data_IF_404033841627
#
_entry.id   IF_404033841627
#
_cell.length_a   1.000
_cell.length_b   1.000
_cell.length_c   1.000
_cell.angle_alpha   90.00
_cell.angle_beta   90.00
_cell.angle_gamma   90.00
#
_symmetry.space_group_name_H-M   'P 1'
#
loop_
_entity.id
_entity.type
_entity.pdbx_description
1 polymer ?
#
# COMPACT_ATOMS: atom_id res chain seq x y z
N UNK A 1 17.84 -1.35 3.38
CA UNK A 1 17.58 -2.83 4.43
C UNK A 1 16.44 -2.78 4.74
N UNK A 2 15.54 -2.15 4.28
CA UNK A 2 14.00 -2.60 4.53
C UNK A 2 13.10 -1.84 5.44
N UNK A 3 11.77 -2.28 5.59
CA UNK A 3 11.01 -1.50 6.02
C UNK A 3 10.76 -2.47 7.45
N UNK A 4 10.88 -3.23 8.04
CA UNK A 4 11.52 -4.50 8.80
C UNK A 4 12.62 -4.02 9.71
N UNK A 5 13.59 -3.20 9.24
CA UNK A 5 14.69 -2.75 9.79
C UNK A 5 14.31 -1.13 10.18
N UNK A 6 13.44 -0.71 10.03
CA UNK A 6 13.31 0.54 10.07
C UNK A 6 12.24 0.95 11.47
N UNK A 7 12.46 1.56 12.62
CA UNK A 7 11.95 1.54 13.64
C UNK A 7 10.87 2.55 13.64
N UNK A 8 9.33 2.92 13.78
CA UNK A 8 8.22 3.26 13.80
C UNK A 8 7.68 4.09 15.01
N UNK A 9 7.51 5.00 14.70
CA UNK A 9 7.04 5.60 16.31
C UNK A 9 6.11 6.44 16.13
N UNK A 10 5.27 6.49 16.70
CA UNK A 10 3.68 7.67 17.60
C UNK A 10 4.27 8.23 18.25
N UNK A 11 4.43 9.73 19.00
CA UNK A 11 5.08 10.48 19.39
C UNK A 11 5.72 9.74 20.56
N UNK A 12 6.77 9.23 20.04
CA UNK A 12 7.94 8.36 20.74
C UNK A 12 7.55 7.06 21.28
N UNK A 13 6.44 6.85 21.20
CA UNK A 13 6.11 5.07 21.16
C UNK A 13 6.12 4.28 20.10
N UNK A 14 6.65 2.98 20.51
CA UNK A 14 6.62 1.85 19.34
C UNK A 14 5.38 1.40 18.72
N UNK A 15 5.17 1.77 17.59
CA UNK A 15 4.40 0.81 16.17
C UNK A 15 4.44 -0.41 16.09
N UNK A 16 3.72 -1.31 16.44
CA UNK A 16 3.58 -2.77 15.73
C UNK A 16 3.49 -3.01 14.62
N UNK A 17 4.17 -3.73 14.14
CA UNK A 17 3.46 -4.02 12.64
C UNK A 17 3.09 -4.89 12.52
N UNK A 18 2.74 -5.48 11.11
CA UNK A 18 2.07 -6.96 11.56
C UNK A 18 3.05 -8.08 11.65
N UNK A 19 2.57 -9.40 11.69
CA UNK A 19 3.61 -10.79 12.03
C UNK A 19 4.87 -10.28 11.27
N UNK A 20 6.02 -10.08 11.35
CA UNK A 20 7.31 -10.09 10.94
C UNK A 20 7.56 -8.90 10.17
N UNK A 21 6.67 -8.20 9.64
CA UNK A 21 6.77 -7.39 8.48
C UNK A 21 6.91 -5.92 9.51
N UNK A 22 6.94 -4.42 8.46
CA UNK A 22 7.00 -3.53 8.18
C UNK A 22 5.64 -2.95 9.31
N UNK A 23 5.91 -1.73 9.23
CA UNK A 23 4.64 -1.02 10.33
C UNK A 23 4.08 -0.49 8.86
N UNK A 24 2.66 -0.30 8.65
CA UNK A 24 1.75 -0.24 8.23
C UNK A 24 1.59 1.60 8.28
N UNK A 25 2.17 2.16 7.69
CA UNK A 25 2.36 3.84 7.95
C UNK A 25 1.11 4.39 7.33
N UNK A 26 0.10 3.84 6.76
CA UNK A 26 -1.08 4.37 6.28
C UNK A 26 -2.23 4.40 6.89
N UNK A 27 -2.16 3.73 8.24
CA UNK A 27 -2.97 3.55 9.26
C UNK A 27 -2.92 5.05 9.81
N UNK A 28 -1.68 5.88 9.90
CA UNK A 28 -1.40 7.11 10.35
C UNK A 28 -2.43 8.07 9.50
N UNK A 29 -3.19 9.23 10.05
CA UNK A 29 -4.08 10.12 9.00
C UNK A 29 -2.85 10.93 8.87
N UNK A 30 -2.08 11.60 7.74
CA UNK A 30 -1.60 12.47 7.50
C UNK A 30 -1.99 13.98 8.28
N UNK A 31 -3.60 13.88 8.27
CA UNK A 31 -4.14 15.28 8.64
C UNK A 31 -3.70 15.49 10.16
N UNK A 32 -3.81 14.58 11.25
CA UNK A 32 -2.89 14.70 12.15
C UNK A 32 -1.44 15.22 12.76
N UNK A 33 -0.66 14.85 11.97
CA UNK A 33 0.69 14.41 11.92
C UNK A 33 1.08 16.33 12.19
N UNK A 34 1.96 16.23 13.14
CA UNK A 34 2.59 18.05 13.41
C UNK A 34 3.94 17.75 12.61
N UNK A 35 4.68 16.67 12.51
CA UNK A 35 5.90 16.80 11.94
C UNK A 35 6.49 15.12 11.79
N UNK A 36 7.64 15.11 11.41
CA UNK A 36 8.18 13.78 11.13
C UNK A 36 9.58 13.72 11.72
N UNK A 37 9.92 12.87 12.71
CA UNK A 37 11.14 13.16 12.58
C UNK A 37 11.90 11.90 12.57
N UNK A 38 13.32 12.01 11.54
CA UNK A 38 14.19 10.89 10.94
C UNK A 38 15.78 10.60 11.70
N UNK A 39 15.83 9.64 12.61
CA UNK A 39 17.23 9.36 13.19
C UNK A 39 17.47 8.44 12.01
N UNK A 40 18.61 8.62 11.62
CA UNK A 40 19.08 7.86 9.99
C UNK A 40 20.25 7.04 10.71
N UNK A 41 21.03 7.20 11.57
CA UNK A 41 22.10 6.82 12.29
C UNK A 41 22.12 6.66 13.74
N UNK A 42 23.15 5.40 14.03
CA UNK A 42 23.47 4.86 15.89
C UNK A 42 21.90 4.49 16.48
N UNK A 43 21.04 4.82 15.88
CA UNK A 43 19.53 4.64 16.51
C UNK A 43 19.62 2.72 17.11
N UNK A 44 20.16 2.02 16.74
CA UNK A 44 19.92 0.99 17.12
C UNK A 44 20.76 0.69 18.93
N UNK A 45 21.56 1.66 18.95
CA UNK A 45 22.08 1.67 20.33
C UNK A 45 20.85 1.91 21.38
N UNK A 46 19.57 2.76 20.94
CA UNK A 46 19.27 3.09 22.00
C UNK A 46 17.89 2.21 21.76
N UNK A 47 17.97 1.81 20.39
CA UNK A 47 16.20 1.85 20.42
C UNK A 47 15.76 0.00 20.33
N UNK A 48 17.34 -0.47 20.20
CA UNK A 48 17.29 -2.02 19.84
C UNK A 48 17.52 -2.57 18.33
N UNK A 49 17.40 -3.74 18.01
CA UNK A 49 17.80 -4.39 17.03
C UNK A 49 16.98 -3.58 15.59
N UNK A 50 15.38 -3.38 15.85
CA UNK A 50 14.40 -2.83 14.92
C UNK A 50 14.72 -1.79 14.00
N UNK A 51 15.48 -1.11 14.86
CA UNK A 51 16.74 0.49 14.30
C UNK A 51 17.74 0.72 13.90
N UNK A 52 17.84 -0.82 12.97
CA UNK A 52 19.31 -0.81 12.23
C UNK A 52 19.45 0.39 11.20
N UNK A 53 18.20 0.59 10.41
CA UNK A 53 18.32 1.11 9.41
C UNK A 53 17.72 2.47 9.72
N UNK A 54 17.02 3.12 11.00
CA UNK A 54 17.12 4.32 11.67
C UNK A 54 15.74 4.14 12.17
N UNK A 55 15.46 5.58 12.59
CA UNK A 55 13.88 5.57 13.58
C UNK A 55 13.36 6.55 12.80
N UNK A 56 12.13 6.55 12.78
CA UNK A 56 11.03 7.57 11.89
C UNK A 56 9.92 7.47 13.28
N UNK A 57 9.54 9.19 13.79
CA UNK A 57 8.74 9.46 14.54
C UNK A 57 8.35 10.49 14.21
N UNK A 58 6.80 9.95 14.15
CA UNK A 58 5.77 10.94 14.06
C UNK A 58 4.89 11.44 15.18
N UNK A 59 5.08 12.73 14.72
CA UNK A 59 4.55 13.81 16.17
C UNK A 59 3.53 14.34 15.36
N UNK A 60 2.10 13.72 16.43
CA UNK A 60 1.34 14.45 16.18
C UNK A 60 0.44 15.72 16.68
N UNK A 61 -0.40 16.88 16.32
CA UNK A 61 -0.30 18.12 16.14
C UNK A 61 -0.97 17.71 17.92
N UNK A 62 -0.32 18.45 19.06
CA UNK A 62 -1.04 18.83 20.55
C UNK A 62 -1.43 20.31 20.57
N UNK A 63 -2.06 19.98 21.48
CA UNK A 63 -3.32 21.34 22.03
C UNK A 63 -3.90 21.76 20.73
N UNK A 64 -4.37 21.21 20.02
CA UNK A 64 -5.21 21.34 18.85
C UNK A 64 -6.54 21.75 19.20
N UNK A 65 -7.03 23.30 18.44
CA UNK A 65 -8.61 23.74 18.68
C UNK A 65 -9.05 23.44 17.64
N UNK A 66 -8.75 23.52 16.08
CA UNK A 66 -9.22 23.50 14.91
C UNK A 66 -9.74 22.48 14.22
N UNK A 67 -10.84 22.79 13.60
CA UNK A 67 -11.49 22.24 12.82
C UNK A 67 -11.37 21.98 11.15
N UNK A 68 -10.62 20.88 10.91
CA UNK A 68 -10.49 20.59 9.45
C UNK A 68 -11.49 19.27 8.79
N UNK A 69 -12.38 19.16 8.03
CA UNK A 69 -12.79 18.76 7.09
C UNK A 69 -12.48 18.40 5.62
N UNK A 70 -12.04 17.79 4.80
CA UNK A 70 -11.73 17.44 3.33
C UNK A 70 -11.57 15.96 2.93
N UNK A 71 -12.39 16.54 1.71
CA UNK A 71 -13.02 15.63 1.28
C UNK A 71 -12.10 15.81 -0.38
N UNK A 72 -11.23 14.17 -1.24
CA UNK A 72 -10.85 14.46 -2.26
C UNK A 72 -11.09 13.20 -3.22
N UNK A 73 -10.97 13.45 -4.40
CA UNK A 73 -11.55 12.35 -5.72
C UNK A 73 -10.01 12.53 -6.51
N UNK A 74 -9.93 11.43 -6.82
CA UNK A 74 -8.55 11.38 -7.77
C UNK A 74 -9.06 10.44 -9.29
N UNK A 75 -9.41 10.78 -9.81
CA UNK A 75 -9.36 9.73 -11.54
C UNK A 75 -8.18 10.28 -12.23
N UNK A 76 -7.98 9.00 -12.79
CA UNK A 76 -6.67 8.91 -13.98
C UNK A 76 -7.53 9.25 -15.68
N UNK A 77 -6.80 9.34 -15.88
CA UNK A 77 -7.20 9.69 -17.42
C UNK A 77 -8.06 8.37 -18.12
N UNK A 78 -7.56 7.06 -17.80
CA UNK A 78 -7.87 6.12 -18.11
C UNK A 78 -8.79 5.00 -17.21
N UNK A 79 -9.49 4.07 -17.08
CA UNK A 79 -10.36 3.79 -16.17
C UNK A 79 -9.28 3.18 -14.96
N UNK A 80 -9.56 2.93 -13.88
CA UNK A 80 -9.13 1.73 -12.83
C UNK A 80 -8.00 2.23 -11.89
N UNK A 81 -7.93 2.49 -10.81
CA UNK A 81 -7.02 3.17 -9.72
C UNK A 81 -7.76 3.95 -9.35
N UNK A 82 -9.36 5.17 -9.69
CA UNK A 82 -9.79 5.84 -8.84
C UNK A 82 -9.63 5.78 -7.71
N UNK A 83 -9.50 7.14 -6.85
CA UNK A 83 -9.18 7.10 -5.05
C UNK A 83 -10.20 8.29 -4.41
N UNK A 84 -10.66 7.85 -3.84
CA UNK A 84 -11.42 8.85 -2.86
C UNK A 84 -11.47 8.93 -1.19
N UNK A 85 -11.00 9.68 -1.01
CA UNK A 85 -10.62 10.18 0.52
C UNK A 85 -11.70 11.36 1.11
N UNK A 86 -12.19 10.69 2.33
CA UNK A 86 -12.72 12.00 3.37
C UNK A 86 -12.07 11.76 4.50
N UNK A 87 -11.47 12.76 5.25
CA UNK A 87 -11.23 12.90 6.59
C UNK A 87 -11.57 14.51 7.31
N UNK A 88 -12.04 14.10 8.75
CA UNK A 88 -12.84 15.21 9.62
C UNK A 88 -11.82 15.16 10.44
N UNK A 89 -11.37 16.12 11.31
CA UNK A 89 -11.10 15.93 12.81
C UNK A 89 -11.38 17.32 13.76
N UNK A 90 -11.24 17.48 14.60
CA UNK A 90 -11.60 18.32 15.61
C UNK A 90 -10.97 18.60 17.05
N UNK A 91 -10.26 19.76 17.24
CA UNK A 91 -9.80 19.62 18.48
C UNK A 91 -10.76 20.77 19.58
N UNK A 92 -10.46 20.49 21.35
CA UNK A 92 -11.41 21.21 22.27
C UNK A 92 -10.16 21.34 23.64
N UNK A 93 -10.76 22.79 23.68
CA UNK A 93 -9.75 23.00 25.38
C UNK A 93 -8.74 23.70 24.90
N UNK A 94 -8.32 24.24 25.34
CA UNK A 94 -6.64 24.55 25.54
C UNK A 94 -5.91 24.21 26.69
N UNK A 95 -4.47 23.50 26.67
CA UNK A 95 -3.77 22.36 27.47
C UNK A 95 -3.68 23.80 28.79
N UNK A 96 -2.95 24.68 28.38
CA UNK A 96 -2.39 26.02 29.13
C UNK A 96 -3.58 26.77 29.97
N UNK A 97 -4.56 26.83 29.24
CA UNK A 97 -5.60 27.67 29.77
C UNK A 97 -6.59 26.91 30.33
N UNK A 98 -7.07 25.57 30.03
CA UNK A 98 -8.28 25.22 30.73
C UNK A 98 -7.60 23.46 31.19
N UNK A 99 -6.33 23.55 31.18
CA UNK A 99 -5.55 22.68 32.00
C UNK A 99 -6.26 20.64 30.67
N UNK A 100 -6.70 20.84 29.61
CA UNK A 100 -6.95 20.14 29.20
C UNK A 100 -6.87 19.99 27.58
N UNK A 101 -6.90 19.10 26.60
CA UNK A 101 -6.82 19.34 25.41
C UNK A 101 -7.14 17.99 24.47
N UNK A 102 -8.76 17.77 24.46
CA UNK A 102 -9.00 16.26 23.90
C UNK A 102 -9.16 16.76 22.53
N UNK A 103 -8.53 16.33 21.08
CA UNK A 103 -9.06 16.01 19.55
C UNK A 103 -8.90 14.58 19.42
N UNK A 104 -9.55 14.42 18.38
CA UNK A 104 -10.35 13.33 17.23
C UNK A 104 -10.12 13.81 15.60
N UNK A 105 -9.87 12.68 15.49
CA UNK A 105 -9.43 12.74 13.62
C UNK A 105 -10.56 11.27 13.07
N UNK A 106 -11.02 11.60 12.08
CA UNK A 106 -11.69 10.25 11.45
C UNK A 106 -11.03 10.48 10.06
N UNK A 107 -10.87 9.27 9.06
CA UNK A 107 -10.40 8.95 7.79
C UNK A 107 -10.95 7.92 7.49
N UNK A 108 -11.06 8.03 5.71
CA UNK A 108 -12.17 7.42 5.04
C UNK A 108 -11.75 7.18 3.84
N UNK A 109 -10.68 6.22 3.31
CA UNK A 109 -10.20 6.11 2.24
C UNK A 109 -10.43 5.05 1.00
N UNK A 110 -11.02 4.94 0.16
CA UNK A 110 -11.40 4.15 -0.69
C UNK A 110 -10.72 4.36 -2.23
N UNK A 111 -9.96 3.43 -2.48
CA UNK A 111 -8.83 3.11 -4.14
C UNK A 111 -9.78 1.58 -4.83
N UNK A 112 -10.19 2.33 -5.92
CA UNK A 112 -11.06 0.86 -6.68
C UNK A 112 -9.44 0.38 -7.07
N UNK A 113 -10.00 -1.42 -7.52
CA UNK A 113 -8.53 -1.86 -8.15
C UNK A 113 -8.19 -0.80 -9.99
N UNK A 114 -6.98 -1.29 -9.67
CA UNK A 114 -6.31 -1.05 -11.38
C UNK A 114 -6.30 -2.24 -11.69
N UNK A 115 -6.54 -3.05 -12.64
CA UNK A 115 -5.78 -3.95 -13.16
C UNK A 115 -4.67 -4.07 -14.57
N UNK A 116 -4.26 -4.58 -14.74
CA UNK A 116 -2.58 -4.65 -15.36
C UNK A 116 -3.52 -4.70 -17.53
N UNK A 117 -4.14 -5.22 -17.29
CA UNK A 117 -5.01 -4.37 -19.06
C UNK A 117 -5.28 -3.01 -19.41
N UNK A 118 -5.52 -2.40 -18.34
CA UNK A 118 -6.03 -0.88 -18.47
C UNK A 118 -5.05 -0.39 -18.38
N UNK A 119 -3.51 -0.31 -18.66
CA UNK A 119 -2.36 -0.18 -18.89
C UNK A 119 -1.65 0.03 -20.23
N UNK A 120 -1.33 0.51 -20.99
CA UNK A 120 -0.56 -0.04 -22.23
C UNK A 120 0.90 -0.68 -22.00
N UNK A 121 1.94 -0.13 -20.38
CA UNK A 121 2.38 -0.43 -20.48
C UNK A 121 2.47 -1.71 -19.68
N UNK A 122 0.90 -2.27 -19.27
CA UNK A 122 1.05 -3.20 -17.94
C UNK A 122 0.44 -4.69 -18.49
N UNK A 123 -0.63 -4.15 -19.68
CA UNK A 123 -1.57 -4.63 -20.41
C UNK A 123 -1.31 -6.22 -21.39
N UNK A 124 0.20 -6.56 -21.27
CA UNK A 124 0.27 -7.66 -21.74
C UNK A 124 1.89 -7.91 -21.22
N UNK A 125 1.95 -10.02 -20.93
CA UNK A 125 3.74 -9.70 -19.90
C UNK A 125 4.28 -10.29 -21.17
N UNK A 126 3.84 -9.80 -22.55
CA UNK A 126 4.80 -9.37 -23.89
C UNK A 126 5.73 -8.15 -24.01
N UNK A 127 6.94 -8.03 -23.51
CA UNK A 127 7.96 -7.22 -23.14
C UNK A 127 8.83 -6.97 -24.25
N UNK A 128 8.97 -6.34 -25.03
CA UNK A 128 9.59 -5.87 -26.66
C UNK A 128 10.73 -4.60 -25.96
N UNK A 129 12.18 -4.94 -26.38
CA UNK A 129 13.56 -4.16 -25.82
C UNK A 129 14.36 -4.14 -26.57
N UNK A 130 15.23 -2.92 -26.85
CA UNK A 130 15.98 -3.29 -27.75
C UNK A 130 17.23 -3.48 -26.86
N UNK A 131 18.00 -4.63 -27.31
CA UNK A 131 19.45 -4.93 -26.17
C UNK A 131 20.69 -5.34 -27.62
N UNK A 132 21.63 -5.24 -27.81
CA UNK A 132 22.61 -5.03 -28.07
C UNK A 132 22.53 -4.83 -29.99
N UNK A 133 22.03 -3.70 -29.86
CA UNK A 133 21.26 -3.35 -31.49
C UNK A 133 20.44 -4.23 -32.38
N UNK A 134 19.61 -4.94 -31.66
CA UNK A 134 18.47 -6.13 -31.87
C UNK A 134 17.15 -5.73 -31.19
N UNK A 135 16.30 -5.91 -31.79
CA UNK A 135 14.83 -5.86 -31.42
C UNK A 135 15.01 -7.85 -30.58
N UNK A 136 14.45 -7.28 -28.95
CA UNK A 136 14.28 -8.93 -28.51
C UNK A 136 12.91 -8.63 -27.76
N UNK A 137 12.28 -9.31 -28.36
CA UNK A 137 10.85 -9.72 -27.88
C UNK A 137 10.82 -10.37 -26.63
N UNK A 138 10.84 -10.23 -25.07
CA UNK A 138 10.54 -11.19 -24.05
C UNK A 138 9.34 -11.29 -23.84
N UNK A 139 8.70 -12.43 -22.97
CA UNK A 139 7.43 -13.24 -22.62
C UNK A 139 7.52 -13.65 -21.54
N UNK A 140 6.67 -13.41 -20.00
CA UNK A 140 6.24 -13.21 -18.77
C UNK A 140 5.43 -14.18 -18.63
N UNK A 141 4.86 -15.46 -18.72
CA UNK A 141 3.23 -16.05 -19.03
C UNK A 141 3.71 -17.80 -18.48
N UNK A 142 2.76 -17.88 -18.25
CA UNK A 142 2.73 -19.34 -17.66
C UNK A 142 2.30 -20.36 -18.68
N UNK A 143 3.07 -21.88 -18.40
CA UNK A 143 2.49 -22.85 -19.32
C UNK A 143 1.69 -23.49 -18.70
N UNK A 144 0.80 -23.41 -18.26
CA UNK A 144 -0.37 -23.47 -17.48
C UNK A 144 -1.70 -22.52 -18.20
N UNK A 145 -1.94 -23.09 -19.27
CA UNK A 145 -2.82 -23.06 -20.18
C UNK A 145 -4.09 -23.82 -20.27
N UNK A 146 -5.37 -23.05 -20.54
CA UNK A 146 -6.30 -23.45 -21.12
C UNK A 146 -7.39 -23.29 -22.25
N UNK A 147 -7.26 -24.42 -23.18
CA UNK A 147 -7.21 -25.61 -22.61
C UNK A 147 -5.53 -26.20 -22.60
N UNK A 148 -5.09 -27.26 -21.82
CA UNK A 148 -3.86 -27.63 -21.24
C UNK A 148 -2.84 -27.64 -22.22
N UNK A 149 -1.32 -27.61 -22.24
CA UNK A 149 -0.88 -28.20 -23.16
C UNK A 149 -0.20 -29.96 -22.77
N UNK A 150 0.07 -30.65 -23.84
CA UNK A 150 0.65 -31.73 -23.80
C UNK A 150 1.58 -32.06 -23.60
N UNK A 151 2.47 -32.96 -23.02
CA UNK A 151 3.95 -33.54 -23.53
C UNK A 151 3.91 -34.44 -24.64
N UNK A 152 4.45 -34.28 -25.74
CA UNK A 152 4.49 -35.42 -26.61
C UNK A 152 6.03 -35.27 -26.98
N UNK A 153 6.38 -37.04 -26.98
CA UNK A 153 7.65 -37.29 -27.42
C UNK A 153 9.09 -35.96 -26.64
N UNK A 154 8.76 -35.52 -25.47
CA UNK A 154 9.53 -34.43 -24.38
C UNK A 154 9.22 -33.52 -24.92
N UNK A 155 8.52 -32.24 -25.77
CA UNK A 155 8.11 -31.86 -26.00
C UNK A 155 6.64 -31.19 -25.99
N UNK A 156 6.71 -30.11 -25.75
CA UNK A 156 4.89 -29.54 -25.04
C UNK A 156 4.28 -28.81 -26.22
N UNK A 157 3.01 -29.31 -26.41
CA UNK A 157 2.38 -28.82 -27.45
C UNK A 157 1.17 -28.47 -26.90
N UNK A 158 0.23 -27.62 -27.62
CA UNK A 158 -0.96 -27.17 -27.14
C UNK A 158 -1.68 -27.53 -28.15
N UNK A 159 -2.59 -28.79 -27.61
CA UNK A 159 -3.93 -28.91 -28.56
C UNK A 159 -4.92 -28.26 -29.64
N UNK A 160 -5.18 -26.88 -28.79
CA UNK A 160 -5.89 -26.22 -29.00
C UNK A 160 -5.41 -25.63 -30.26
N UNK A 161 -3.90 -25.07 -30.51
CA UNK A 161 -2.77 -24.63 -31.42
C UNK A 161 -3.41 -25.78 -32.35
N UNK A 162 -2.89 -26.96 -32.25
CA UNK A 162 -3.40 -27.96 -33.40
C UNK A 162 -4.01 -27.95 -34.19
N UNK A 163 -5.32 -27.89 -33.25
CA UNK A 163 -6.61 -28.11 -34.06
C UNK A 163 -6.98 -26.73 -34.61
N UNK A 164 -6.87 -25.13 -34.17
CA UNK A 164 -7.66 -24.34 -34.48
C UNK A 164 -6.21 -22.93 -35.01
N UNK A 165 -5.28 -23.74 -35.17
CA UNK A 165 -4.03 -22.80 -35.68
C UNK A 165 -3.60 -21.42 -35.12
N UNK A 166 -4.47 -21.02 -34.11
CA UNK A 166 -3.97 -20.21 -33.30
C UNK A 166 -3.94 -20.48 -31.48
N UNK A 167 -3.41 -19.51 -30.65
CA UNK A 167 -3.65 -19.79 -29.11
C UNK A 167 -5.46 -19.13 -28.98
N UNK A 168 -5.55 -20.00 -27.84
CA UNK A 168 -7.12 -19.49 -26.97
C UNK A 168 -6.95 -17.93 -26.76
N UNK A 169 -7.56 -16.98 -26.84
CA UNK A 169 -7.61 -15.70 -25.91
C UNK A 169 -7.19 -15.44 -25.08
N UNK A 170 -6.47 -14.54 -24.49
CA UNK A 170 -5.55 -14.33 -23.26
C UNK A 170 -4.61 -14.69 -23.27
N UNK A 171 -3.69 -15.65 -24.37
CA UNK A 171 -2.84 -16.60 -24.47
C UNK A 171 -1.59 -16.38 -25.44
N UNK A 172 -0.39 -16.57 -25.50
CA UNK A 172 0.98 -15.82 -26.10
C UNK A 172 1.58 -17.15 -26.60
N UNK A 173 1.56 -17.45 -27.79
CA UNK A 173 2.08 -18.65 -28.73
C UNK A 173 3.73 -18.42 -28.69
N UNK A 174 4.11 -19.32 -27.88
CA UNK A 174 5.78 -19.63 -28.74
C UNK A 174 6.22 -20.70 -28.70
N UNK A 175 6.47 -20.76 -30.05
CA UNK A 175 6.77 -22.49 -30.78
C UNK A 175 5.63 -23.12 -31.04
N UNK A 176 5.64 -24.56 -30.46
CA UNK A 176 4.16 -25.03 -30.57
C UNK A 176 3.32 -25.33 -29.30
N UNK A 177 3.90 -24.62 -28.24
CA UNK A 177 2.92 -24.49 -26.93
C UNK A 177 2.20 -22.61 -27.09
N UNK A 178 1.21 -22.51 -25.95
CA UNK A 178 0.08 -21.66 -25.84
C UNK A 178 0.30 -21.30 -24.13
N UNK A 179 0.58 -19.87 -23.79
CA UNK A 179 1.13 -19.59 -22.59
C UNK A 179 0.09 -18.74 -22.00
N UNK A 180 -0.41 -19.00 -21.39
CA UNK A 180 -1.26 -17.79 -20.23
C UNK A 180 -0.49 -16.54 -20.14
N UNK A 181 -1.33 -15.22 -20.66
CA UNK A 181 -0.55 -14.13 -20.20
C UNK A 181 -1.49 -13.75 -19.09
N UNK A 182 -0.72 -13.59 -18.29
CA UNK A 182 -1.55 -13.40 -16.50
C UNK A 182 -1.53 -11.99 -16.62
N UNK A 183 -0.97 -10.63 -17.31
CA UNK A 183 -1.19 -9.17 -17.11
C UNK A 183 -2.71 -9.22 -17.76
N UNK A 184 -3.38 -9.96 -18.54
CA UNK A 184 -4.59 -9.85 -18.76
C UNK A 184 -5.57 -10.03 -17.61
N UNK A 185 -5.64 -10.55 -16.84
CA UNK A 185 -6.12 -10.66 -15.41
C UNK A 185 -5.89 -10.27 -14.05
N UNK A 186 -4.46 -10.14 -14.05
CA UNK A 186 -3.81 -9.96 -12.45
C UNK A 186 -4.06 -8.05 -12.26
N UNK A 187 -4.41 -7.95 -11.30
CA UNK A 187 -4.52 -6.33 -10.58
C UNK A 187 -2.81 -5.86 -10.38
N UNK A 188 -2.69 -4.55 -10.74
CA UNK A 188 -1.51 -3.79 -10.70
C UNK A 188 -1.28 -3.15 -9.08
N UNK A 189 -3.22 -3.18 -8.87
CA UNK A 189 -3.36 -2.47 -7.06
C UNK A 189 -5.07 -3.26 -7.49
N UNK A 190 -4.77 -4.11 -5.73
CA UNK A 190 -6.14 -4.57 -5.59
C UNK A 190 -7.29 -3.54 -5.12
N UNK A 191 -8.26 -3.27 -4.90
CA UNK A 191 -9.54 -2.81 -4.60
C UNK A 191 -8.99 -2.51 -3.03
N UNK A 192 -9.29 -1.26 -2.62
CA UNK A 192 -9.12 -1.34 -1.09
C UNK A 192 -10.17 0.04 0.05
N UNK A 193 -10.40 -0.38 1.19
CA UNK A 193 -11.22 0.81 1.80
C UNK A 193 -10.31 0.77 2.95
N UNK A 194 -10.14 1.56 4.01
CA UNK A 194 -9.54 1.97 4.71
C UNK A 194 -10.42 3.15 5.70
N UNK A 195 -10.79 2.83 7.33
CA UNK A 195 -10.98 3.66 8.01
C UNK A 195 -9.99 3.71 9.14
N UNK A 196 -9.74 5.03 9.13
CA UNK A 196 -8.57 4.82 10.57
C UNK A 196 -9.53 6.03 11.48
N UNK A 197 -9.59 5.93 12.96
CA UNK A 197 -9.73 6.66 13.81
C UNK A 197 -8.98 7.04 14.64
N UNK A 198 -8.63 8.33 14.79
CA UNK A 198 -7.28 8.69 16.08
C UNK A 198 -8.12 9.48 17.12
N UNK A 199 -7.59 9.30 18.61
CA UNK A 199 -8.23 10.05 19.58
C UNK A 199 -6.72 10.58 20.64
N UNK A 200 -6.91 11.65 21.10
CA UNK A 200 -5.82 11.91 21.55
C UNK A 200 -6.49 13.07 22.80
N UNK A 201 -5.88 12.42 24.02
CA UNK A 201 -6.41 13.19 25.44
C UNK A 201 -5.04 13.93 26.14
N UNK A 202 -5.25 15.02 26.40
CA UNK A 202 -3.62 15.43 27.40
C UNK A 202 -4.82 16.66 28.72
N UNK A 203 -4.18 15.68 29.80
CA UNK A 203 -4.93 16.75 31.03
C UNK A 203 -3.33 17.02 32.07
N UNK A 204 -3.54 18.25 32.16
CA UNK A 204 -2.62 18.84 33.29
C UNK A 204 -3.40 18.08 34.50
N UNK A 205 -2.26 17.46 35.49
CA UNK A 205 -2.63 16.75 36.82
C UNK A 205 -1.45 17.98 37.80
N UNK A 206 -1.84 19.00 38.22
CA UNK A 206 -1.47 19.69 38.74
C UNK A 206 -0.52 20.67 37.88
N UNK A 207 0.99 21.11 38.78
CA UNK A 207 1.73 21.97 38.22
C UNK A 207 2.82 20.93 37.44
N UNK A 208 2.77 20.18 37.34
CA UNK A 208 4.14 19.46 36.73
C UNK A 208 4.01 18.19 36.16
N UNK A 209 3.07 17.28 36.45
CA UNK A 209 2.53 16.28 35.65
C UNK A 209 1.38 16.66 34.58
N UNK A 210 1.55 16.17 33.51
CA UNK A 210 0.65 15.81 31.94
C UNK A 210 0.48 14.73 31.87
N UNK A 211 -1.08 13.92 31.89
CA UNK A 211 -1.62 12.78 31.24
C UNK A 211 -1.86 12.67 29.93
N UNK A 212 -1.17 11.96 29.72
CA UNK A 212 -1.80 11.65 27.81
C UNK A 212 -2.32 10.40 27.70
N UNK A 213 -3.20 10.65 26.74
CA UNK A 213 -3.84 9.17 26.36
C UNK A 213 -3.81 9.84 24.63
N UNK A 214 -3.32 8.54 23.80
CA UNK A 214 -3.39 8.54 22.46
C UNK A 214 -3.88 7.06 22.09
N UNK A 215 -5.18 7.01 21.35
CA UNK A 215 -5.95 6.16 20.98
C UNK A 215 -5.61 5.91 19.15
N UNK A 216 -4.88 5.26 18.05
CA UNK A 216 -5.00 4.71 17.12
C UNK A 216 -6.20 3.74 16.57
N UNK A 217 -6.85 3.75 16.07
CA UNK A 217 -7.61 2.23 15.39
C UNK A 217 -7.66 2.42 13.63
N UNK A 218 -7.57 1.28 13.13
CA UNK A 218 -7.74 1.58 12.00
C UNK A 218 -8.07 0.15 11.42
N UNK A 219 -8.88 0.01 10.37
CA UNK A 219 -9.45 -1.20 9.81
C UNK A 219 -8.76 -1.02 8.04
N UNK A 220 -8.41 -2.23 7.45
CA UNK A 220 -8.20 -2.27 6.65
C UNK A 220 -8.91 -3.63 5.78
N UNK A 221 -9.62 -2.94 4.83
CA UNK A 221 -9.82 -4.18 3.88
C UNK A 221 -9.40 -3.98 2.34
N UNK A 222 -8.78 -5.42 1.62
CA UNK A 222 -8.07 -5.26 0.50
C UNK A 222 -8.79 -6.48 -0.11
N UNK A 223 -9.48 -6.25 -0.98
CA UNK A 223 -9.79 -7.66 -2.18
C UNK A 223 -8.92 -7.59 -3.74
N UNK A 224 -8.33 -8.13 -3.94
CA UNK A 224 -7.52 -8.67 -5.15
C UNK A 224 -7.74 -9.61 -5.64
N UNK A 225 -7.54 -9.47 -7.11
CA UNK A 225 -8.15 -10.79 -8.19
C UNK A 225 -6.35 -11.76 -8.40
N UNK A 226 -6.37 -12.88 -8.10
CA UNK A 226 -5.28 -13.50 -8.20
C UNK A 226 -5.17 -13.98 -9.55
N UNK A 227 -4.63 -14.31 -10.47
CA UNK A 227 -4.69 -15.19 -11.80
C UNK A 227 -4.50 -16.84 -11.04
#
# INVERSE_FOLDING_TARGET
>A
LGGDRTLVLLNGRRLIGEAGGAVDLSMIPLAIIERVEVLTDGASALYGSDAVAGVVNFITKRNSRDGNFTISASKPQKSGGEEYNAYVSKGFGDLDKDGFNASFGLSVDKRKALRASQRDFSKSGVINFQYEGGLVEWFNGSPSAIPGNVVVSGVSRSVYLVDNGTCPPMHVQDGPTCYFDYASTVEAFPDRERTNLFASLQKKLGSNHTLSLDVLLGKTMSSGKIA
#
